data_IF_317185867222
#
_entry.id   IF_317185867222
#
_cell.length_a   1.000
_cell.length_b   1.000
_cell.length_c   1.000
_cell.angle_alpha   90.00
_cell.angle_beta   90.00
_cell.angle_gamma   90.00
#
_symmetry.space_group_name_H-M   'P 1'
#
loop_
_entity.id
_entity.type
_entity.pdbx_description
1 polymer ?
#
# COMPACT_ATOMS: atom_id res chain seq x y z
N UNK A 1 -5.12 21.50 21.03
CA UNK A 1 -5.85 19.80 20.77
C UNK A 1 -5.53 19.85 18.80
N UNK A 2 -4.55 19.45 18.44
CA UNK A 2 -4.39 19.08 17.47
C UNK A 2 -5.40 18.46 16.20
N UNK A 3 -5.72 19.43 15.68
CA UNK A 3 -6.84 19.04 14.50
C UNK A 3 -6.94 18.44 13.47
N UNK A 4 -5.36 17.66 13.44
CA UNK A 4 -5.22 16.93 11.61
C UNK A 4 -5.61 15.74 12.27
N UNK A 5 -5.42 15.17 11.20
CA UNK A 5 -6.16 13.85 10.78
C UNK A 5 -4.88 12.94 10.80
N UNK A 6 -5.56 11.65 10.98
CA UNK A 6 -5.34 10.18 10.56
C UNK A 6 -5.01 9.55 9.80
N UNK A 7 -4.15 9.56 8.52
CA UNK A 7 -4.24 9.30 7.31
C UNK A 7 -3.61 7.99 6.79
N UNK A 8 -4.20 6.69 6.74
CA UNK A 8 -3.84 5.85 6.76
C UNK A 8 -3.51 5.50 5.01
N UNK A 9 -2.87 5.31 3.81
CA UNK A 9 -2.30 5.00 2.82
C UNK A 9 -2.17 3.37 2.53
N UNK A 10 -3.30 2.47 2.58
CA UNK A 10 -3.10 1.33 1.90
C UNK A 10 -1.87 1.24 0.40
N UNK A 11 -1.23 0.78 0.30
CA UNK A 11 -0.39 0.10 -1.17
C UNK A 11 0.10 -1.08 -0.62
N UNK A 12 0.29 -1.70 -2.48
CA UNK A 12 1.16 -2.79 -2.10
C UNK A 12 2.39 -2.63 -3.30
N UNK A 13 3.17 -3.23 -3.39
CA UNK A 13 4.22 -3.27 -4.39
C UNK A 13 3.79 -4.02 -5.91
N UNK A 14 4.23 -3.56 -7.21
CA UNK A 14 3.42 -4.22 -8.28
C UNK A 14 5.44 -4.07 -8.90
N UNK A 15 4.94 -4.83 -9.99
CA UNK A 15 6.31 -5.00 -10.85
C UNK A 15 6.11 -3.58 -11.63
N UNK A 16 7.22 -2.75 -12.24
CA UNK A 16 7.12 -1.40 -12.39
C UNK A 16 6.16 -1.55 -14.18
N UNK A 17 5.52 -1.27 -14.35
CA UNK A 17 4.44 -1.26 -15.81
C UNK A 17 5.15 -0.37 -16.25
N UNK A 18 5.92 0.10 -16.43
CA UNK A 18 6.67 0.61 -17.76
C UNK A 18 7.84 0.06 -18.23
N UNK A 19 8.02 -1.06 -17.90
CA UNK A 19 9.15 -2.32 -17.86
C UNK A 19 8.24 -3.50 -18.87
N UNK A 20 9.08 -4.04 -19.92
CA UNK A 20 8.08 -4.90 -21.00
C UNK A 20 7.68 -6.03 -19.58
N UNK A 21 6.19 -6.74 -19.56
CA UNK A 21 6.11 -7.90 -18.58
C UNK A 21 5.85 -8.78 -19.69
N UNK A 22 6.36 -9.85 -19.30
CA UNK A 22 5.89 -10.65 -20.40
C UNK A 22 5.44 -12.13 -19.63
N UNK A 23 3.88 -12.11 -19.38
CA UNK A 23 3.41 -13.47 -18.82
C UNK A 23 3.72 -15.49 -19.16
N UNK A 24 4.07 -15.58 -18.39
CA UNK A 24 4.57 -17.08 -18.10
C UNK A 24 3.71 -17.86 -17.10
N UNK A 25 3.39 -19.31 -17.66
CA UNK A 25 2.57 -20.25 -16.63
C UNK A 25 3.65 -20.97 -16.31
N UNK A 26 4.10 -20.59 -14.84
CA UNK A 26 5.01 -21.87 -14.35
C UNK A 26 4.60 -22.54 -13.35
N UNK A 27 5.49 -23.39 -12.55
CA UNK A 27 4.77 -24.52 -12.11
C UNK A 27 4.16 -24.13 -10.39
N UNK A 28 3.50 -23.08 -10.02
CA UNK A 28 3.07 -22.79 -9.23
C UNK A 28 1.84 -21.61 -9.52
N UNK A 29 0.99 -21.81 -10.97
CA UNK A 29 0.36 -20.64 -11.91
C UNK A 29 1.30 -19.91 -12.53
N UNK A 30 0.43 -19.30 -12.98
CA UNK A 30 0.44 -17.81 -13.46
C UNK A 30 1.25 -16.66 -13.19
N UNK A 31 2.18 -16.26 -13.88
CA UNK A 31 3.60 -15.56 -13.28
C UNK A 31 4.15 -14.38 -14.65
N UNK A 32 5.24 -13.74 -13.94
CA UNK A 32 6.03 -12.72 -14.91
C UNK A 32 7.31 -13.59 -15.42
N UNK A 33 7.52 -13.75 -16.52
CA UNK A 33 9.19 -13.95 -16.84
C UNK A 33 10.03 -13.22 -15.95
N UNK A 34 10.80 -14.01 -15.48
CA UNK A 34 12.23 -13.45 -14.63
C UNK A 34 11.69 -12.33 -13.45
N UNK A 35 10.46 -12.60 -12.73
CA UNK A 35 9.77 -11.70 -11.64
C UNK A 35 10.60 -11.11 -10.92
N UNK A 36 11.13 -12.02 -10.11
CA UNK A 36 12.60 -11.66 -9.37
C UNK A 36 13.78 -10.19 -10.12
N UNK A 37 13.99 -10.46 -10.99
CA UNK A 37 14.55 -9.41 -11.77
C UNK A 37 14.19 -8.13 -12.14
N UNK A 38 12.52 -7.77 -12.19
CA UNK A 38 12.00 -6.57 -12.65
C UNK A 38 11.99 -5.66 -11.32
N UNK A 39 12.32 -4.48 -11.55
CA UNK A 39 11.86 -3.45 -10.54
C UNK A 39 10.40 -3.53 -10.11
N UNK A 40 10.49 -3.16 -8.83
CA UNK A 40 9.19 -2.80 -8.15
C UNK A 40 8.99 -1.38 -7.76
N UNK A 41 7.95 -0.87 -7.69
CA UNK A 41 7.59 0.33 -7.34
C UNK A 41 6.08 0.49 -6.64
N UNK A 42 5.84 1.41 -5.87
CA UNK A 42 4.72 1.58 -5.30
C UNK A 42 3.22 1.29 -6.32
N UNK A 43 2.84 0.66 -6.01
CA UNK A 43 0.93 0.47 -6.69
C UNK A 43 0.86 2.18 -7.53
N UNK A 44 0.83 2.62 -8.69
CA UNK A 44 0.64 3.82 -9.21
C UNK A 44 -0.24 4.85 -8.61
N UNK A 45 -1.89 3.83 -8.11
CA UNK A 45 -2.61 4.42 -7.89
C UNK A 45 -2.67 4.45 -6.22
N UNK A 46 -1.78 3.75 -5.53
CA UNK A 46 -1.68 4.02 -4.17
C UNK A 46 -0.24 5.07 -3.87
N UNK A 47 0.10 5.03 -4.78
CA UNK A 47 1.31 6.48 -4.90
C UNK A 47 0.40 7.64 -5.07
N UNK A 48 -0.03 7.58 -5.85
CA UNK A 48 -1.66 8.64 -5.76
C UNK A 48 -1.31 9.23 -4.67
N UNK A 49 -2.48 7.97 -4.10
CA UNK A 49 -2.96 8.16 -2.74
C UNK A 49 -2.45 8.94 -1.79
N UNK A 50 -0.96 8.63 -1.41
CA UNK A 50 -0.21 8.89 -0.36
C UNK A 50 0.47 10.26 -0.76
N UNK A 51 0.57 10.73 -2.32
CA UNK A 51 0.79 12.11 -1.87
C UNK A 51 -0.31 12.75 -1.94
N UNK A 52 -1.14 12.53 -2.09
CA UNK A 52 -2.42 13.16 -1.60
C UNK A 52 -2.41 13.44 -0.36
N UNK A 53 -2.13 12.09 0.29
CA UNK A 53 -2.11 12.11 1.58
C UNK A 53 -1.17 13.43 2.66
N UNK A 54 0.06 13.15 1.90
CA UNK A 54 1.18 13.69 2.23
C UNK A 54 1.06 15.70 2.20
N UNK A 55 0.18 15.79 0.72
CA UNK A 55 -0.22 17.34 0.83
C UNK A 55 -1.69 17.59 1.82
N UNK A 56 -2.36 17.02 2.18
CA UNK A 56 -3.17 17.35 3.31
C UNK A 56 -2.30 17.82 4.65
N UNK A 57 -1.34 16.68 5.04
CA UNK A 57 -0.60 16.63 5.86
C UNK A 57 0.16 18.40 6.29
N UNK A 58 0.97 18.23 4.82
CA UNK A 58 1.15 20.17 4.51
C UNK A 58 0.51 21.44 5.20
N UNK A 59 -1.25 20.88 4.57
CA UNK A 59 -2.15 21.50 4.92
C UNK A 59 -2.82 21.79 5.90
N UNK A 60 -2.61 20.53 6.89
CA UNK A 60 -3.67 20.28 8.19
C UNK A 60 -2.17 20.29 9.02
N UNK A 61 -2.58 20.79 10.06
CA UNK A 61 -1.02 21.14 11.33
C UNK A 61 -1.79 19.68 12.06
N UNK A 62 -0.52 18.61 12.55
CA UNK A 62 -0.90 17.80 13.13
C UNK A 62 -1.77 16.55 12.47
N UNK A 63 -1.67 16.03 10.89
CA UNK A 63 -2.00 15.52 10.19
C UNK A 63 -0.68 14.05 9.95
N UNK A 64 -0.80 12.89 10.93
CA UNK A 64 0.28 12.10 10.62
C UNK A 64 -0.04 11.15 8.88
N UNK A 65 0.13 10.67 8.78
CA UNK A 65 0.32 9.95 7.34
C UNK A 65 1.28 8.86 7.48
N UNK A 66 0.66 7.14 7.79
CA UNK A 66 0.93 6.28 7.81
C UNK A 66 0.90 5.35 6.35
N UNK A 67 2.18 4.75 5.77
CA UNK A 67 1.71 3.85 4.09
C UNK A 67 1.67 2.41 4.92
N UNK A 68 0.57 1.70 4.99
CA UNK A 68 0.77 0.47 4.96
C UNK A 68 0.62 -0.59 3.99
N UNK A 69 1.98 -1.41 3.90
CA UNK A 69 2.37 -1.80 2.35
C UNK A 69 2.89 -3.63 3.15
N UNK A 70 2.40 -4.26 2.10
CA UNK A 70 2.50 -5.92 2.17
C UNK A 70 3.30 -6.09 0.58
N UNK A 71 4.49 -6.42 1.66
CA UNK A 71 5.64 -7.24 0.50
C UNK A 71 6.76 -8.02 1.05
N UNK A 72 7.71 -8.28 -0.22
CA UNK A 72 8.99 -8.86 0.60
C UNK A 72 9.69 -7.56 1.41
N UNK A 73 10.09 -7.90 2.88
CA UNK A 73 10.83 -6.36 3.46
C UNK A 73 12.06 -6.11 2.82
N UNK A 74 13.02 -6.41 2.20
CA UNK A 74 13.91 -6.12 1.79
C UNK A 74 13.35 -4.60 0.41
N UNK A 75 12.44 -5.28 -0.30
CA UNK A 75 11.97 -4.41 -1.43
C UNK A 75 10.68 -3.13 -0.86
N UNK A 76 10.13 -3.59 0.37
CA UNK A 76 9.72 -2.33 1.08
C UNK A 76 10.34 -1.74 1.30
N UNK A 77 11.73 -1.83 2.01
CA UNK A 77 12.86 -0.64 2.38
C UNK A 77 13.50 -0.36 1.30
N UNK A 78 13.77 -0.50 0.27
CA UNK A 78 14.34 -0.05 -1.02
C UNK A 78 13.22 0.68 -1.42
N UNK A 79 11.79 0.59 -1.66
CA UNK A 79 10.44 1.46 -1.68
C UNK A 79 10.46 2.87 -0.62
N UNK A 80 11.03 2.44 0.19
CA UNK A 80 10.89 3.27 1.60
C UNK A 80 11.98 4.93 1.01
N UNK A 81 13.03 4.42 0.85
CA UNK A 81 14.39 5.08 0.28
C UNK A 81 13.46 5.84 -0.61
N UNK A 82 12.67 5.79 -1.29
CA UNK A 82 12.36 6.52 -3.19
C UNK A 82 11.70 7.28 -2.40
N UNK A 83 10.54 6.66 -1.72
CA UNK A 83 9.23 7.46 -1.68
C UNK A 83 9.40 8.54 -0.58
N UNK A 84 10.40 7.98 0.59
CA UNK A 84 10.62 9.16 1.44
C UNK A 84 11.33 10.43 0.93
N UNK A 85 11.72 10.46 -0.22
CA UNK A 85 12.01 11.91 -0.59
C UNK A 85 11.48 12.62 -1.49
N UNK A 86 10.20 12.27 -1.33
CA UNK A 86 8.65 13.06 -2.01
C UNK A 86 7.20 12.88 -1.16
N UNK A 87 7.29 12.35 -0.35
CA UNK A 87 6.75 12.54 0.83
C UNK A 87 6.91 12.25 2.22
N UNK A 88 6.59 12.64 3.27
CA UNK A 88 6.63 12.42 4.75
C UNK A 88 5.57 11.68 5.50
N UNK A 89 5.99 10.25 5.47
CA UNK A 89 4.77 9.38 6.00
C UNK A 89 5.78 8.48 7.08
N UNK A 90 4.75 7.37 7.49
CA UNK A 90 5.46 6.53 8.62
C UNK A 90 5.38 5.14 7.67
N UNK A 91 6.24 3.96 7.81
CA UNK A 91 6.01 3.04 6.85
C UNK A 91 5.60 1.81 8.00
N UNK A 92 4.38 1.01 7.74
CA UNK A 92 3.82 0.05 8.20
C UNK A 92 4.35 -1.09 7.28
N UNK A 93 5.11 -1.66 7.35
CA UNK A 93 5.62 -3.02 6.35
C UNK A 93 5.30 -4.56 6.76
N UNK A 94 4.64 -4.91 6.38
CA UNK A 94 4.27 -6.14 6.35
C UNK A 94 4.86 -7.30 5.50
N UNK A 95 5.74 -8.68 6.07
CA UNK A 95 6.69 -9.18 5.63
C UNK A 95 5.54 -10.18 4.57
N UNK A 96 5.66 -10.50 3.41
CA UNK A 96 4.79 -11.54 2.59
C UNK A 96 4.94 -11.90 1.24
N UNK A 97 4.16 -12.53 0.78
CA UNK A 97 4.04 -12.31 -0.80
C UNK A 97 4.02 -11.04 -1.15
N UNK A 98 4.32 -10.68 -2.22
CA UNK A 98 4.04 -9.34 -3.06
C UNK A 98 3.75 -9.81 -4.42
N UNK A 99 2.63 -9.59 -5.07
CA UNK A 99 2.00 -10.18 -6.18
C UNK A 99 0.98 -10.46 -6.70
N UNK A 100 0.55 -9.87 -8.50
CA UNK A 100 -0.62 -9.87 -8.43
C UNK A 100 -1.76 -11.18 -8.63
N UNK A 101 -1.51 -12.29 -8.15
CA UNK A 101 -2.00 -13.12 -7.77
C UNK A 101 -2.04 -13.88 -6.36
N UNK A 102 -2.21 -12.78 -5.43
CA UNK A 102 -2.24 -12.53 -4.02
C UNK A 102 -3.93 -12.26 -3.90
N UNK A 103 -4.47 -13.18 -3.08
CA UNK A 103 -5.95 -13.10 -2.61
C UNK A 103 -6.12 -11.73 -2.07
N UNK A 104 -7.50 -10.89 -2.40
CA UNK A 104 -7.48 -9.71 -2.39
C UNK A 104 -8.15 -9.57 -0.58
N UNK A 105 -9.33 -10.75 -0.38
CA UNK A 105 -9.48 -10.96 0.87
C UNK A 105 -8.21 -11.24 1.99
N UNK A 106 -7.43 -12.01 1.49
CA UNK A 106 -6.25 -12.50 2.33
C UNK A 106 -5.19 -10.83 2.60
N UNK A 107 -5.31 -9.88 1.68
CA UNK A 107 -4.67 -8.86 1.81
C UNK A 107 -5.00 -8.09 2.39
N UNK A 108 -6.48 -8.01 2.03
CA UNK A 108 -6.92 -6.82 3.04
C UNK A 108 -7.19 -6.93 4.59
N UNK A 109 -7.06 -8.54 4.66
CA UNK A 109 -7.20 -8.86 6.18
C UNK A 109 -5.38 -8.37 7.07
N UNK A 110 -4.70 -8.58 6.20
CA UNK A 110 -3.33 -8.82 6.89
C UNK A 110 -2.85 -6.91 6.87
N UNK A 111 -3.85 -6.41 6.10
CA UNK A 111 -3.59 -4.65 6.10
C UNK A 111 -4.67 -4.11 7.14
N UNK A 112 -6.04 -4.46 7.39
CA UNK A 112 -6.41 -3.89 8.33
C UNK A 112 -6.24 -4.50 9.75
N UNK A 113 -5.25 -5.67 9.91
CA UNK A 113 -4.70 -6.28 11.29
C UNK A 113 -3.41 -5.55 11.92
N UNK A 114 -2.58 -4.97 10.41
CA UNK A 114 -1.54 -4.04 10.74
C UNK A 114 -2.33 -2.58 11.30
N UNK A 115 -2.88 -2.12 10.74
CA UNK A 115 -3.90 -0.61 10.59
C UNK A 115 -4.28 -0.63 12.67
N UNK A 116 -4.94 -2.03 12.66
CA UNK A 116 -5.40 -2.08 14.27
C UNK A 116 -4.02 -1.95 15.10
N UNK A 117 -3.02 -2.54 14.90
CA UNK A 117 -1.66 -2.65 15.04
C UNK A 117 -0.98 -1.16 15.59
N UNK A 118 -1.17 -0.30 14.70
CA UNK A 118 -0.56 1.03 14.91
C UNK A 118 -1.10 1.95 16.48
N UNK A 119 -0.27 1.97 17.55
CA UNK A 119 -0.49 2.54 18.56
C UNK A 119 -0.78 3.54 18.60
N UNK A 120 -0.65 4.54 18.01
CA UNK A 120 -0.73 6.11 18.16
C UNK A 120 -2.02 6.27 17.11
N UNK A 121 -2.80 5.17 16.60
CA UNK A 121 -3.92 5.69 15.69
C UNK A 121 -4.87 6.10 16.08
N UNK A 122 -5.20 7.23 15.92
CA UNK A 122 -6.91 7.47 17.01
C UNK A 122 -8.32 7.29 15.61
N UNK A 123 -8.87 6.78 15.81
CA UNK A 123 -9.54 6.15 15.03
C UNK A 123 -11.12 7.08 14.79
N UNK A 124 -10.74 7.92 15.16
CA UNK A 124 -12.23 9.04 15.39
C UNK A 124 -11.68 10.27 14.32
N UNK A 125 -10.38 10.26 14.32
CA UNK A 125 -10.00 10.70 13.03
C UNK A 125 -9.01 10.21 11.41
N UNK A 126 -9.53 9.15 11.74
CA UNK A 126 -8.98 8.31 10.44
C UNK A 126 -9.25 8.70 9.54
N UNK A 127 -8.69 8.16 8.38
CA UNK A 127 -8.48 9.30 7.10
C UNK A 127 -8.32 7.71 6.44
N UNK A 128 -8.80 6.72 5.60
CA UNK A 128 -8.39 5.38 4.65
C UNK A 128 -8.46 5.82 3.48
N UNK A 129 -7.06 5.88 2.82
CA UNK A 129 -6.70 6.05 1.75
C UNK A 129 -5.92 4.87 0.84
N UNK A 130 -6.56 4.85 -0.28
CA UNK A 130 -5.89 3.88 -0.99
C UNK A 130 -6.24 3.80 -2.86
N UNK A 131 -5.95 3.04 -3.76
CA UNK A 131 -5.63 2.89 -4.73
C UNK A 131 -7.27 2.38 -5.35
N UNK A 132 -8.27 3.02 -6.18
CA UNK A 132 -9.40 2.17 -7.00
C UNK A 132 -9.13 1.02 -7.59
N UNK A 133 -8.26 1.27 -8.19
CA UNK A 133 -7.69 0.04 -9.19
C UNK A 133 -6.01 -0.20 -8.57
N UNK A 134 -5.96 -0.70 -9.40
CA UNK A 134 -4.26 -1.38 -9.33
C UNK A 134 -3.41 -2.05 -10.75
N UNK A 135 -2.35 -1.83 -11.01
CA UNK A 135 -1.55 -2.28 -11.74
C UNK A 135 -1.29 -3.53 -11.64
N UNK A 136 -1.72 -4.60 -10.74
CA UNK A 136 -1.73 -5.79 -10.16
C UNK A 136 -3.02 -6.90 -10.48
N UNK A 137 -3.76 -6.79 -9.69
CA UNK A 137 -4.69 -7.60 -9.55
C UNK A 137 -6.12 -6.69 -10.07
N UNK A 138 -6.24 -5.44 -9.87
CA UNK A 138 -7.34 -4.55 -10.53
C UNK A 138 -8.19 -5.20 -10.21
N UNK A 139 -8.58 -5.45 -8.92
CA UNK A 139 -10.01 -6.08 -8.20
C UNK A 139 -11.39 -5.11 -7.66
N UNK A 140 -10.74 -4.20 -7.11
CA UNK A 140 -10.96 -2.67 -7.36
C UNK A 140 -11.92 -2.59 -5.54
N UNK A 141 -11.79 -3.93 -4.43
CA UNK A 141 -12.36 -4.51 -3.80
C UNK A 141 -11.45 -4.35 -2.68
N UNK A 142 -10.02 -4.16 -2.55
CA UNK A 142 -9.29 -4.59 -1.53
C UNK A 142 -9.55 -3.27 0.01
N UNK A 143 -9.75 -1.88 -0.83
CA UNK A 143 -9.81 -0.96 0.10
C UNK A 143 -11.06 -1.04 1.12
N UNK A 144 -12.04 -1.06 0.10
CA UNK A 144 -13.30 -1.57 0.76
C UNK A 144 -13.62 -2.32 1.97
N UNK A 145 -12.97 -3.48 1.40
CA UNK A 145 -12.83 -4.66 2.74
C UNK A 145 -12.04 -4.47 3.61
N UNK A 146 -11.20 -4.02 3.80
CA UNK A 146 -10.17 -3.06 4.54
C UNK A 146 -10.96 -2.07 5.43
N UNK A 147 -11.66 -1.36 5.20
CA UNK A 147 -12.73 -0.62 5.25
C UNK A 147 -14.21 -1.20 6.32
N UNK A 148 -14.66 -2.04 5.53
CA UNK A 148 -15.16 -2.98 5.88
C UNK A 148 -14.99 -3.12 7.36
N UNK A 149 -13.06 -4.59 7.59
CA UNK A 149 -12.76 -5.00 8.76
C UNK A 149 -12.74 -3.97 10.03
N UNK A 150 -12.16 -2.41 9.40
CA UNK A 150 -11.91 -1.64 10.66
C UNK A 150 -13.77 -0.72 10.53
N UNK A 151 -14.35 -1.11 10.23
CA UNK A 151 -15.62 -0.54 10.97
C UNK A 151 -15.53 0.56 10.25
N UNK A 152 -15.44 1.06 9.66
CA UNK A 152 -15.46 2.54 8.62
C UNK A 152 -16.13 2.21 7.31
#
# INVERSE_FOLDING_TARGET
MSNGYHVVVCGTLVPDPLQTLEPVTGPTGPGLKNEMMLPSVLDPWAAHALYEAADLARRVEGTKVWLVSLGPKARLQQLMMTMAQKASFELVALDGPAGGFVDATGVASALATAIEGIAELDRDRLLLFGGCASAARDAGVTLQMVGERLGI
#
